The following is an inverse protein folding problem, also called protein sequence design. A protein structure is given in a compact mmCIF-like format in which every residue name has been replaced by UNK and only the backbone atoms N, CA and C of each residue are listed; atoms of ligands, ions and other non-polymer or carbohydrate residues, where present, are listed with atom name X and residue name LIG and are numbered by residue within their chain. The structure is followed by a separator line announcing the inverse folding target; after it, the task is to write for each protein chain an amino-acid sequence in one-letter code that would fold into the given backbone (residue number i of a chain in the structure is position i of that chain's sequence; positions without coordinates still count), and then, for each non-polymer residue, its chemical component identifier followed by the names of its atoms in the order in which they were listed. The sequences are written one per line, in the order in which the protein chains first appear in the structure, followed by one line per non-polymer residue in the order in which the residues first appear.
data_IF_516448375426
#
_entry.id   IF_516448375426
#
_cell.length_a   1.000
_cell.length_b   1.000
_cell.length_c   1.000
_cell.angle_alpha   90.00
_cell.angle_beta   90.00
_cell.angle_gamma   90.00
#
_symmetry.space_group_name_H-M   'P 1'
#
loop_
_entity.id
_entity.type
_entity.pdbx_description
1 polymer ?
#
# COMPACT_ATOMS: atom_id res chain seq x y z
N UNK A 1 7.48 -9.25 -20.21
CA UNK A 1 8.46 -8.65 -19.25
C UNK A 1 7.39 -8.50 -17.99
N UNK A 2 8.06 -8.86 -16.51
CA UNK A 2 7.66 -9.27 -15.53
C UNK A 2 8.27 -7.93 -14.14
N UNK A 3 7.63 -7.51 -13.53
CA UNK A 3 8.03 -6.17 -13.12
C UNK A 3 7.25 -5.85 -11.67
N UNK A 4 7.84 -5.63 -10.25
CA UNK A 4 6.61 -5.13 -9.03
C UNK A 4 7.47 -3.30 -9.29
N UNK A 5 6.94 -2.61 -8.67
CA UNK A 5 7.22 -1.62 -7.62
C UNK A 5 7.24 -1.94 -6.17
N UNK A 6 6.96 -3.03 -5.49
CA UNK A 6 7.48 -3.56 -3.94
C UNK A 6 8.67 -3.52 -4.30
N UNK A 7 9.05 -2.91 -3.04
CA UNK A 7 10.64 -2.82 -2.47
C UNK A 7 11.00 -3.10 -0.95
N UNK A 8 11.48 -3.74 -0.72
CA UNK A 8 12.09 -4.05 1.17
C UNK A 8 13.09 -2.61 1.29
N UNK A 9 13.85 -2.54 0.38
CA UNK A 9 15.00 -1.43 0.81
C UNK A 9 14.71 0.35 1.11
N UNK A 10 13.36 0.49 1.85
CA UNK A 10 12.62 2.13 1.66
C UNK A 10 13.99 2.33 3.04
N UNK A 11 14.39 3.01 3.11
CA UNK A 11 15.07 3.85 4.33
C UNK A 11 14.24 4.37 5.15
N UNK A 12 13.99 3.77 6.49
CA UNK A 12 12.68 3.94 7.72
C UNK A 12 13.70 4.10 8.84
N UNK A 13 13.57 4.77 9.47
CA UNK A 13 13.78 5.37 11.33
C UNK A 13 12.42 4.62 11.85
N UNK A 14 13.35 3.43 12.28
CA UNK A 14 12.17 3.14 13.76
C UNK A 14 12.74 3.63 15.20
N UNK A 15 11.39 3.96 16.02
CA UNK A 15 11.44 4.88 16.62
C UNK A 15 11.35 4.05 18.37
N UNK A 16 12.14 3.66 19.08
CA UNK A 16 11.90 2.66 20.49
C UNK A 16 11.81 3.88 21.20
N UNK A 17 10.63 3.70 21.72
CA UNK A 17 10.28 4.18 23.16
C UNK A 17 10.72 3.15 24.28
N UNK A 18 11.59 3.89 25.07
CA UNK A 18 12.09 3.40 27.03
C UNK A 18 10.83 3.43 27.46
N UNK A 19 10.09 2.27 28.16
CA UNK A 19 8.95 2.45 28.65
C UNK A 19 9.17 2.47 30.15
N UNK A 20 10.30 1.88 30.32
CA UNK A 20 10.91 2.26 32.01
C UNK A 20 11.49 3.78 32.33
N UNK A 21 12.14 4.22 31.53
CA UNK A 21 12.14 5.92 31.46
C UNK A 21 11.01 6.73 31.62
N UNK A 22 10.14 6.26 30.47
CA UNK A 22 8.95 7.07 30.58
C UNK A 22 8.01 6.61 32.04
N UNK A 23 8.07 5.89 32.87
CA UNK A 23 7.44 5.20 34.08
C UNK A 23 8.03 5.99 35.01
N UNK A 24 9.33 6.23 34.90
CA UNK A 24 10.22 6.63 36.02
C UNK A 24 10.01 8.44 36.23
N UNK A 25 9.98 9.07 34.83
CA UNK A 25 9.32 10.04 34.28
C UNK A 25 7.51 10.62 34.71
N UNK A 26 6.82 9.74 34.88
CA UNK A 26 5.61 10.13 35.04
C UNK A 26 4.99 10.40 33.24
N UNK A 27 5.71 9.52 32.75
CA UNK A 27 5.16 10.09 31.07
C UNK A 27 4.40 8.79 30.24
N UNK A 28 3.63 8.63 29.85
CA UNK A 28 2.88 7.34 28.84
C UNK A 28 3.82 7.29 27.48
N UNK A 29 4.25 6.48 27.43
CA UNK A 29 4.83 6.01 25.86
C UNK A 29 3.89 6.44 24.55
N UNK A 30 2.89 6.14 24.60
CA UNK A 30 1.86 6.92 24.02
C UNK A 30 2.36 8.00 23.93
N UNK A 31 2.28 9.41 25.09
CA UNK A 31 2.10 10.83 24.73
C UNK A 31 3.20 11.18 23.85
N UNK A 32 4.61 9.89 24.37
CA UNK A 32 6.17 10.48 23.54
C UNK A 32 5.88 10.27 22.34
N UNK A 33 4.89 8.49 21.56
CA UNK A 33 4.53 8.86 19.77
C UNK A 33 3.39 9.70 19.90
N UNK A 34 2.84 10.02 20.52
CA UNK A 34 1.80 10.91 19.92
C UNK A 34 2.67 12.43 19.58
N UNK A 35 3.08 12.89 20.66
CA UNK A 35 4.18 14.30 20.52
C UNK A 35 5.05 13.74 19.03
N UNK A 36 5.94 12.87 18.83
CA UNK A 36 6.52 12.57 17.79
C UNK A 36 5.37 12.12 16.48
N UNK A 37 4.31 11.66 16.18
CA UNK A 37 3.44 11.84 15.23
C UNK A 37 2.80 13.50 14.77
N UNK A 38 2.97 14.47 15.59
CA UNK A 38 2.41 15.58 16.00
C UNK A 38 3.80 16.42 15.30
N UNK A 39 4.37 16.24 15.59
CA UNK A 39 5.85 16.95 15.40
C UNK A 39 6.41 16.67 14.05
N UNK A 40 6.11 15.40 13.20
CA UNK A 40 6.67 14.88 11.89
C UNK A 40 5.35 14.58 11.15
N UNK A 41 4.29 13.67 11.54
CA UNK A 41 3.38 13.32 10.85
C UNK A 41 2.59 14.86 10.52
N UNK A 42 1.81 15.67 11.65
CA UNK A 42 1.32 16.52 12.01
C UNK A 42 0.00 15.92 12.48
N UNK A 43 -0.78 17.06 13.41
CA UNK A 43 -1.85 16.68 13.67
C UNK A 43 -2.96 17.35 13.36
N UNK A 44 -4.30 16.94 13.01
CA UNK A 44 -5.03 17.71 12.80
C UNK A 44 -6.17 18.20 14.51
N UNK A 45 -6.25 19.48 13.72
CA UNK A 45 -6.56 20.50 14.72
C UNK A 45 -8.21 20.28 14.52
N UNK A 46 -8.84 20.89 13.65
CA UNK A 46 -10.38 21.31 13.06
C UNK A 46 -10.19 21.48 11.68
N UNK A 47 -11.81 21.65 11.11
CA UNK A 47 -12.19 22.07 9.90
C UNK A 47 -12.91 23.56 10.11
N UNK A 48 -12.54 24.20 8.80
CA UNK A 48 -13.11 25.43 8.51
C UNK A 48 -14.06 25.15 6.91
N UNK A 49 -15.14 26.17 7.13
CA UNK A 49 -15.59 26.47 5.82
C UNK A 49 -15.28 27.40 4.94
N UNK A 50 -15.15 27.51 3.91
CA UNK A 50 -14.71 28.66 3.07
C UNK A 50 -15.25 28.37 1.87
N UNK A 51 -15.85 29.36 1.00
CA UNK A 51 -16.19 29.23 -0.32
C UNK A 51 -17.28 27.89 -0.42
N UNK A 52 -18.00 27.40 0.43
CA UNK A 52 -19.11 26.67 0.26
C UNK A 52 -17.88 25.00 0.27
N UNK A 53 -16.46 24.86 0.58
CA UNK A 53 -15.48 23.84 1.06
C UNK A 53 -15.22 23.77 1.75
N UNK A 54 -14.86 22.06 2.93
CA UNK A 54 -14.50 22.07 4.09
C UNK A 54 -12.72 21.93 4.11
N UNK A 55 -11.98 22.77 4.79
CA UNK A 55 -10.71 22.78 4.52
C UNK A 55 -10.15 22.38 6.06
N UNK A 56 -9.18 21.48 5.61
CA UNK A 56 -8.63 20.74 6.80
C UNK A 56 -7.61 21.44 7.72
N UNK A 57 -7.36 21.90 8.85
CA UNK A 57 -6.44 22.38 9.66
C UNK A 57 -5.73 21.92 10.53
N UNK A 58 -4.31 21.67 9.76
CA UNK A 58 -3.12 20.59 10.54
C UNK A 58 -2.39 21.47 10.57
N UNK A 59 -1.40 21.05 11.85
CA UNK A 59 -0.32 21.53 12.50
C UNK A 59 0.81 20.90 12.31
N UNK A 60 2.01 20.98 12.61
CA UNK A 60 3.25 20.11 12.07
C UNK A 60 4.51 21.12 12.48
N UNK A 61 5.29 20.56 13.40
CA UNK A 61 6.53 21.29 12.89
C UNK A 61 7.32 21.90 11.77
N UNK A 62 7.58 22.90 11.67
CA UNK A 62 8.36 23.53 10.71
C UNK A 62 9.25 22.39 9.51
N UNK A 63 9.48 22.71 8.54
CA UNK A 63 11.06 21.37 7.77
C UNK A 63 12.07 21.21 8.51
N UNK A 64 12.43 22.85 9.19
CA UNK A 64 14.02 23.21 9.77
C UNK A 64 14.22 21.76 11.02
N UNK A 65 13.17 21.76 11.75
CA UNK A 65 13.45 20.84 12.99
C UNK A 65 12.56 19.76 12.75
N UNK A 66 12.11 19.21 11.69
CA UNK A 66 11.94 17.14 11.50
C UNK A 66 12.82 17.11 10.38
N UNK A 67 14.13 17.46 9.58
CA UNK A 67 14.80 16.83 8.84
C UNK A 67 16.00 15.80 9.21
N UNK A 68 15.70 16.00 9.96
CA UNK A 68 17.22 15.29 10.99
C UNK A 68 17.13 14.31 12.04
N UNK A 69 17.89 13.23 12.25
CA UNK A 69 17.50 12.64 13.70
C UNK A 69 17.94 13.85 14.88
N UNK A 70 18.62 14.69 14.60
CA UNK A 70 19.08 15.56 15.70
C UNK A 70 18.07 16.42 16.08
N UNK A 71 17.37 16.93 15.21
CA UNK A 71 15.92 17.43 15.22
C UNK A 71 15.29 17.37 16.52
N UNK A 72 15.19 15.61 16.31
CA UNK A 72 14.29 14.85 17.23
C UNK A 72 14.72 15.20 19.03
N UNK A 73 16.18 15.75 18.65
CA UNK A 73 16.56 16.55 19.93
C UNK A 73 16.11 17.68 20.77
N UNK A 74 15.23 18.13 19.93
CA UNK A 74 14.72 19.48 20.17
C UNK A 74 12.91 19.53 20.42
N UNK A 75 12.80 18.50 19.93
CA UNK A 75 11.10 17.80 20.16
C UNK A 75 10.72 17.71 21.72
N UNK A 76 9.34 18.69 22.06
CA UNK A 76 9.43 18.15 23.39
C UNK A 76 8.05 17.34 23.70
N UNK A 77 7.85 16.61 25.12
CA UNK A 77 7.19 15.91 25.33
C UNK A 77 6.37 16.94 26.52
N UNK A 78 5.14 16.89 27.07
CA UNK A 78 4.49 17.73 28.32
C UNK A 78 4.79 16.26 29.17
N UNK A 79 5.20 16.89 30.34
CA UNK A 79 5.06 16.40 31.63
C UNK A 79 4.55 16.64 32.61
N UNK A 80 3.56 16.50 32.91
CA UNK A 80 2.80 17.90 34.22
C UNK A 80 2.72 19.27 33.45
N UNK A 81 3.13 19.64 34.66
CA UNK A 81 3.89 21.20 34.11
C UNK A 81 5.00 21.53 33.30
N UNK A 82 5.49 20.27 33.17
CA UNK A 82 7.54 20.77 32.33
C UNK A 82 7.27 20.06 31.38
N UNK A 83 8.28 20.56 30.16
CA UNK A 83 7.98 20.19 29.46
C UNK A 83 9.69 19.06 28.93
N UNK A 84 9.57 17.98 28.70
CA UNK A 84 10.55 16.99 28.94
C UNK A 84 11.25 16.99 27.16
N UNK A 85 12.50 16.66 26.91
CA UNK A 85 13.02 16.42 25.53
C UNK A 85 12.72 14.90 25.16
N UNK A 86 12.38 14.72 24.12
CA UNK A 86 11.72 13.40 23.89
C UNK A 86 13.22 12.07 23.45
N UNK A 87 14.22 13.17 23.20
CA UNK A 87 15.45 12.54 22.67
C UNK A 87 15.87 11.48 24.18
N UNK A 88 15.46 11.46 25.49
CA UNK A 88 15.72 11.45 26.80
C UNK A 88 14.99 10.07 26.56
N UNK A 89 13.51 9.95 26.12
CA UNK A 89 12.63 8.58 26.10
C UNK A 89 12.64 7.66 24.75
N UNK A 90 13.61 8.19 23.76
CA UNK A 90 13.05 7.26 22.43
C UNK A 90 15.18 6.99 22.13
N UNK A 91 15.26 6.03 21.42
CA UNK A 91 15.78 5.61 20.39
C UNK A 91 15.91 5.49 19.59
N UNK A 92 16.56 6.41 18.16
CA UNK A 92 16.20 5.84 16.82
C UNK A 92 17.36 4.72 16.16
N UNK A 93 16.62 4.28 15.55
CA UNK A 93 17.13 2.82 14.58
C UNK A 93 17.18 3.18 13.13
N UNK A 94 18.21 3.01 12.38
CA UNK A 94 18.19 2.56 10.74
C UNK A 94 17.79 1.50 10.09
N UNK A 95 16.51 1.14 9.74
CA UNK A 95 16.10 0.26 9.09
C UNK A 95 15.70 0.18 7.71
N UNK A 96 15.63 -0.94 7.22
CA UNK A 96 15.24 -0.69 5.80
C UNK A 96 13.57 -1.93 5.87
N UNK A 97 12.62 -1.31 5.29
CA UNK A 97 11.52 -2.23 5.31
C UNK A 97 10.92 -1.71 4.01
N UNK A 98 9.73 -2.30 3.87
CA UNK A 98 8.53 -2.12 2.90
C UNK A 98 7.92 -0.17 3.01
N UNK A 99 7.84 -0.14 2.11
CA UNK A 99 7.28 1.68 1.80
C UNK A 99 5.75 1.52 2.33
N UNK A 100 4.89 0.87 1.85
CA UNK A 100 3.91 0.42 1.70
C UNK A 100 3.80 -1.29 1.98
N UNK A 101 3.01 -1.66 2.89
CA UNK A 101 1.63 -2.83 3.25
C UNK A 101 0.29 -3.05 1.90
N UNK A 102 0.42 -3.63 1.12
CA UNK A 102 -0.74 -3.67 0.17
C UNK A 102 -1.23 -5.19 0.83
N UNK A 103 -2.39 -5.16 0.99
CA UNK A 103 -3.07 -6.22 0.74
C UNK A 103 -4.19 -6.34 -0.04
N UNK A 104 -4.37 -7.79 -0.44
CA UNK A 104 -5.36 -8.22 -1.68
C UNK A 104 -6.31 -9.08 -0.88
N UNK A 105 -7.82 -9.40 -0.61
CA UNK A 105 -9.13 -9.85 -0.02
C UNK A 105 -8.57 -10.35 1.54
N UNK A 106 -7.72 -8.84 2.21
CA UNK A 106 -7.58 -8.68 3.40
C UNK A 106 -5.88 -9.75 3.62
N UNK A 107 -5.39 -10.72 2.74
CA UNK A 107 -4.05 -10.95 2.78
C UNK A 107 -3.12 -10.25 2.70
N UNK A 108 -1.85 -10.34 2.55
CA UNK A 108 -0.93 -9.46 3.18
C UNK A 108 -0.18 -9.96 1.35
N UNK A 109 0.18 -8.99 0.15
CA UNK A 109 0.08 -9.45 -0.95
C UNK A 109 0.92 -8.36 -1.93
N UNK A 110 1.65 -9.07 -2.59
CA UNK A 110 2.83 -8.12 -3.72
C UNK A 110 1.78 -8.32 -5.06
N UNK A 111 1.99 -6.64 -5.49
CA UNK A 111 1.25 -6.65 -6.61
C UNK A 111 2.48 -6.99 -8.16
N UNK A 112 2.19 -7.82 -8.97
CA UNK A 112 3.39 -8.38 -9.91
C UNK A 112 2.56 -7.95 -11.20
N UNK A 113 3.36 -6.85 -12.16
CA UNK A 113 2.86 -6.78 -13.16
C UNK A 113 3.34 -7.12 -14.76
N UNK A 114 2.84 -8.21 -15.41
CA UNK A 114 3.71 -8.92 -16.54
C UNK A 114 3.14 -8.43 -17.98
N UNK A 115 3.87 -7.98 -18.62
CA UNK A 115 3.57 -7.47 -20.16
C UNK A 115 3.99 -8.68 -21.08
N UNK A 116 2.92 -9.48 -21.91
CA UNK A 116 3.34 -10.03 -22.68
C UNK A 116 4.31 -9.53 -23.73
N UNK A 117 4.99 -10.67 -23.94
CA UNK A 117 5.97 -10.15 -25.42
C UNK A 117 5.51 -10.08 -27.05
N UNK A 118 6.45 -9.82 -27.62
CA UNK A 118 5.99 -9.69 -28.52
C UNK A 118 5.43 -10.97 -29.42
N UNK A 119 3.82 -11.23 -30.24
CA UNK A 119 3.30 -12.35 -30.40
C UNK A 119 2.83 -13.16 -29.92
N UNK A 120 3.21 -12.99 -28.63
CA UNK A 120 2.25 -13.58 -27.70
C UNK A 120 0.82 -13.17 -26.99
N UNK A 121 0.23 -14.03 -26.79
CA UNK A 121 -1.68 -13.69 -26.15
C UNK A 121 -1.56 -13.54 -24.38
N UNK A 122 -2.66 -12.73 -23.93
CA UNK A 122 -2.60 -12.45 -22.53
C UNK A 122 -2.83 -13.56 -21.99
N UNK A 123 -3.73 -14.28 -22.51
CA UNK A 123 -4.17 -15.95 -22.14
C UNK A 123 -2.94 -17.21 -22.25
N UNK A 124 -2.29 -16.73 -23.14
CA UNK A 124 -0.91 -17.34 -22.67
C UNK A 124 0.42 -17.32 -21.73
N UNK A 125 -0.02 -16.22 -21.61
CA UNK A 125 0.71 -15.14 -20.36
C UNK A 125 0.32 -16.23 -19.12
N UNK A 126 -1.14 -15.71 -19.39
CA UNK A 126 -1.39 -16.32 -17.69
C UNK A 126 -1.37 -17.63 -17.76
N UNK A 127 -1.47 -18.75 -18.36
CA UNK A 127 -1.36 -20.08 -18.76
C UNK A 127 0.20 -20.43 -17.88
N UNK A 128 1.04 -19.87 -18.43
CA UNK A 128 2.34 -19.90 -18.08
C UNK A 128 2.47 -19.40 -16.13
N UNK A 129 2.14 -18.20 -16.10
CA UNK A 129 1.94 -17.36 -14.51
C UNK A 129 1.20 -18.79 -14.26
N UNK A 130 0.19 -19.28 -14.00
CA UNK A 130 -0.26 -20.69 -13.31
C UNK A 130 0.84 -21.54 -13.35
N UNK A 131 1.54 -22.87 -14.21
CA UNK A 131 1.96 -23.52 -13.92
C UNK A 131 3.76 -22.81 -13.19
N UNK A 132 4.10 -21.71 -13.60
CA UNK A 132 5.34 -21.47 -12.67
C UNK A 132 5.03 -20.99 -11.09
N UNK A 133 3.69 -20.87 -11.00
CA UNK A 133 2.62 -19.91 -9.19
C UNK A 133 2.93 -21.72 -9.07
N UNK A 134 2.31 -22.90 -9.71
CA UNK A 134 2.14 -23.84 -8.87
C UNK A 134 4.06 -24.95 -8.89
N UNK A 135 4.73 -24.27 -9.66
CA UNK A 135 5.98 -24.91 -9.32
C UNK A 135 7.15 -24.01 -8.67
N UNK A 136 6.61 -22.64 -8.14
CA UNK A 136 7.79 -22.12 -7.48
C UNK A 136 7.08 -21.36 -5.90
N UNK A 137 5.93 -21.07 -5.97
CA UNK A 137 5.36 -20.69 -5.06
C UNK A 137 5.68 -21.72 -3.47
N UNK A 138 5.45 -21.43 -2.47
CA UNK A 138 6.17 -22.26 -0.86
C UNK A 138 4.29 -22.70 -0.88
N UNK A 139 4.49 -23.49 0.45
CA UNK A 139 2.91 -23.76 1.21
C UNK A 139 2.84 -22.66 1.40
N UNK A 140 1.43 -21.98 1.78
CA UNK A 140 0.66 -20.72 1.97
C UNK A 140 0.39 -19.97 1.11
N UNK A 141 1.38 -19.59 0.11
CA UNK A 141 1.10 -18.91 -1.05
C UNK A 141 0.21 -19.10 -2.09
N UNK A 142 -0.45 -18.36 -2.48
CA UNK A 142 -1.27 -18.39 -3.56
C UNK A 142 -1.61 -17.06 -4.88
N UNK A 143 -1.72 -17.20 -5.60
CA UNK A 143 -1.57 -16.00 -6.45
C UNK A 143 -3.37 -16.03 -6.81
N UNK A 144 -3.31 -14.67 -7.28
CA UNK A 144 -5.01 -14.28 -7.95
C UNK A 144 -4.66 -13.25 -9.36
N UNK A 145 -5.80 -13.03 -10.18
CA UNK A 145 -5.22 -12.07 -10.96
C UNK A 145 -6.28 -11.08 -10.84
N UNK A 146 -5.98 -9.92 -11.15
CA UNK A 146 -5.99 -8.28 -10.65
C UNK A 146 -7.07 -7.98 -11.77
N UNK A 147 -7.98 -6.72 -11.45
CA UNK A 147 -8.22 -5.44 -12.87
C UNK A 147 -8.94 -6.84 -14.16
N UNK A 148 -8.49 -6.31 -15.42
CA UNK A 148 -9.06 -6.85 -16.60
C UNK A 148 -8.42 -8.00 -16.76
N UNK A 149 -7.05 -8.90 -15.99
CA UNK A 149 -6.65 -10.27 -15.82
C UNK A 149 -7.52 -11.30 -15.77
N UNK A 150 -8.25 -11.12 -14.25
CA UNK A 150 -9.11 -11.75 -13.78
C UNK A 150 -10.69 -11.93 -14.59
N UNK A 151 -11.34 -10.38 -15.23
CA UNK A 151 -12.39 -11.00 -16.15
C UNK A 151 -11.87 -11.48 -17.39
N UNK A 152 -10.36 -11.26 -18.07
CA UNK A 152 -10.47 -12.77 -18.90
C UNK A 152 -10.17 -14.07 -18.41
N UNK A 153 -9.58 -14.10 -17.19
CA UNK A 153 -9.57 -15.78 -16.49
C UNK A 153 -10.88 -16.13 -16.32
N UNK A 154 -11.94 -15.30 -15.90
CA UNK A 154 -13.21 -16.05 -15.25
C UNK A 154 -14.27 -15.66 -16.64
N UNK A 155 -14.19 -15.61 -18.41
CA UNK A 155 -13.91 -15.44 -19.12
C UNK A 155 -14.01 -16.65 -20.28
N UNK A 156 -14.07 -17.43 -19.09
CA UNK A 156 -13.43 -19.02 -20.33
C UNK A 156 -13.79 -18.83 -21.74
N UNK A 157 -12.82 -19.41 -22.33
CA UNK A 157 -12.69 -19.76 -24.04
C UNK A 157 -14.24 -20.42 -24.24
N UNK A 158 -14.99 -20.88 -23.70
CA UNK A 158 -16.25 -21.78 -24.09
C UNK A 158 -17.44 -20.79 -23.70
N UNK A 159 -17.01 -19.53 -23.29
CA UNK A 159 -18.59 -18.49 -23.84
C UNK A 159 -18.37 -17.74 -25.05
N UNK A 160 -17.01 -17.37 -25.24
CA UNK A 160 -16.39 -16.51 -26.15
C UNK A 160 -16.70 -17.62 -27.45
N UNK A 161 -16.34 -18.72 -27.37
CA UNK A 161 -16.83 -19.41 -28.79
C UNK A 161 -18.43 -19.71 -28.91
N UNK A 162 -19.05 -19.86 -28.14
CA UNK A 162 -20.85 -19.54 -28.30
C UNK A 162 -21.31 -18.02 -28.48
N UNK A 163 -20.73 -17.47 -27.92
CA UNK A 163 -21.06 -15.99 -28.58
C UNK A 163 -20.99 -15.79 -30.39
N UNK A 164 -19.42 -16.29 -30.53
CA UNK A 164 -19.16 -16.11 -31.89
C UNK A 164 -20.34 -17.08 -32.41
N UNK A 165 -20.34 -18.46 -32.39
CA UNK A 165 -21.14 -19.67 -33.07
C UNK A 165 -22.79 -18.84 -33.21
N UNK A 166 -23.45 -17.59 -32.05
CA UNK A 166 -25.03 -17.61 -32.04
C UNK A 166 -24.64 -15.93 -33.04
N UNK A 167 -22.83 -15.34 -33.30
CA UNK A 167 -23.41 -14.38 -34.17
C UNK A 167 -22.97 -15.10 -35.64
N UNK A 168 -22.55 -15.99 -35.73
CA UNK A 168 -22.21 -16.73 -37.52
C UNK A 168 -23.53 -17.18 -37.63
N UNK A 169 -24.55 -17.84 -36.61
CA UNK A 169 -25.64 -18.21 -37.29
C UNK A 169 -27.02 -17.02 -37.41
N UNK A 170 -26.93 -16.33 -36.53
CA UNK A 170 -27.47 -14.64 -37.03
C UNK A 170 -27.50 -14.23 -38.18
N UNK A 171 -25.87 -14.40 -38.41
CA UNK A 171 -25.50 -14.01 -40.10
C UNK A 171 -26.47 -14.65 -40.86
N UNK A 172 -25.88 -15.97 -41.11
CA UNK A 172 -26.92 -17.53 -42.35
C UNK A 172 -27.97 -16.61 -42.13
N UNK A 173 -28.76 -16.29 -40.42
CA UNK A 173 -30.14 -16.61 -40.68
C UNK A 173 -30.81 -14.90 -41.40
N UNK A 174 -30.17 -13.98 -41.40
CA UNK A 174 -30.11 -12.44 -42.07
C UNK A 174 -29.87 -12.69 -43.74
N UNK A 175 -28.69 -13.66 -44.19
CA UNK A 175 -28.64 -14.02 -45.08
C UNK A 175 -29.48 -15.02 -46.12
N UNK A 176 -30.44 -15.83 -45.42
CA UNK A 176 -31.30 -16.82 -45.49
C UNK A 176 -32.36 -16.29 -46.10
N UNK A 177 -33.26 -14.82 -45.07
CA UNK A 177 -34.24 -14.36 -45.58
C UNK A 177 -34.22 -13.01 -46.47
N UNK A 178 -32.92 -12.61 -46.95
CA UNK A 178 -32.50 -11.66 -47.80
C UNK A 178 -32.89 -12.61 -49.22
N UNK A 179 -32.21 -13.77 -49.30
CA UNK A 179 -31.92 -14.61 -50.24
C UNK A 179 -33.32 -15.58 -51.00
#
# INVERSE_FOLDING_TARGET
MAYTSYAMNFPQVSVDVDAAKCKRAGISPGAVLDALGSYCGGAYISNYNQFGKVYRVMMQASPEYRLDEQALGNMFVRNGTEMAPVSQFVTLNKVLGPETANRFNLYSAIAANVNPAEGYSSGEVQKVIAEVAEQTLPLGYGYEYGGMAREEANTGGAQTVFIYAICIFLIYLILACLY
#
